data_IF_081747040299
#
_entry.id   IF_081747040299
#
_cell.length_a   1.000
_cell.length_b   1.000
_cell.length_c   1.000
_cell.angle_alpha   90.00
_cell.angle_beta   90.00
_cell.angle_gamma   90.00
#
_symmetry.space_group_name_H-M   'P 1'
#
loop_
_entity.id
_entity.type
_entity.pdbx_description
1 polymer ?
#
# COMPACT_ATOMS: atom_id res chain seq x y z
N UNK A 1 7.98 -8.48 6.15
CA UNK A 1 6.95 -7.53 5.90
C UNK A 1 6.00 -7.99 7.10
N UNK A 2 5.96 -7.45 8.40
CA UNK A 2 4.80 -6.95 9.27
C UNK A 2 3.52 -6.63 8.76
N UNK A 3 2.57 -7.03 8.20
CA UNK A 3 1.21 -6.69 7.85
C UNK A 3 -0.14 -5.96 9.04
N UNK A 4 -0.40 -5.11 8.75
CA UNK A 4 -1.76 -4.89 9.97
C UNK A 4 -3.22 -4.57 8.88
N UNK A 5 -3.70 -5.67 8.92
CA UNK A 5 -5.07 -5.77 8.35
C UNK A 5 -5.99 -5.12 8.88
N UNK A 6 -7.15 -3.59 7.99
CA UNK A 6 -7.76 -3.07 8.88
C UNK A 6 -9.09 -3.03 7.41
N UNK A 7 -10.44 -3.39 8.17
CA UNK A 7 -11.54 -3.07 6.89
C UNK A 7 -11.78 -1.55 7.69
N UNK A 8 -12.18 -1.01 6.22
CA UNK A 8 -12.38 0.13 6.23
C UNK A 8 -14.19 0.82 5.42
N UNK A 9 -14.61 1.28 6.01
CA UNK A 9 -16.01 1.84 5.30
C UNK A 9 -15.73 2.72 4.29
N UNK A 10 -16.75 2.65 3.20
CA UNK A 10 -16.12 3.31 2.23
C UNK A 10 -15.65 4.54 1.43
N UNK A 11 -16.38 5.51 2.35
CA UNK A 11 -15.70 6.75 2.36
C UNK A 11 -13.90 6.99 2.89
N UNK A 12 -14.25 6.37 3.84
CA UNK A 12 -12.37 6.34 4.43
C UNK A 12 -11.14 5.96 3.50
N UNK A 13 -11.96 4.75 2.93
CA UNK A 13 -11.26 3.80 1.98
C UNK A 13 -10.50 4.96 0.71
N UNK A 14 -11.81 5.49 0.06
CA UNK A 14 -11.51 6.46 -1.10
C UNK A 14 -10.71 7.73 -0.75
N UNK A 15 -10.92 8.21 0.17
CA UNK A 15 -10.10 9.16 0.41
C UNK A 15 -9.07 9.54 0.74
N UNK A 16 -8.64 7.77 1.34
CA UNK A 16 -7.04 7.20 1.45
C UNK A 16 -6.65 6.92 0.11
N UNK A 17 -7.50 6.43 -0.89
CA UNK A 17 -6.96 6.13 -2.12
C UNK A 17 -6.49 6.88 -3.13
N UNK A 18 -7.41 8.04 -2.81
CA UNK A 18 -7.39 9.49 -3.77
C UNK A 18 -6.29 10.47 -2.92
N UNK A 19 -5.44 10.21 -1.92
CA UNK A 19 -4.49 10.17 -1.49
C UNK A 19 -4.59 11.81 -0.58
N UNK A 20 -6.02 12.06 -0.59
CA UNK A 20 -6.34 13.28 0.12
C UNK A 20 -6.38 12.84 1.47
N UNK A 21 -6.41 11.54 2.17
CA UNK A 21 -6.50 11.16 3.50
C UNK A 21 -5.13 10.40 4.08
N UNK A 22 -3.81 11.09 4.64
CA UNK A 22 -2.88 10.00 4.70
C UNK A 22 -2.60 9.75 6.07
N UNK A 23 -4.07 9.59 6.93
CA UNK A 23 -4.16 9.02 8.32
C UNK A 23 -5.31 8.36 8.27
N UNK A 24 -4.67 6.87 9.27
CA UNK A 24 -6.18 6.32 9.85
C UNK A 24 -5.91 6.31 10.92
N UNK A 25 -7.26 6.35 11.53
CA UNK A 25 -7.44 6.81 13.08
C UNK A 25 -8.58 5.43 13.72
N UNK A 26 -7.86 4.83 14.73
CA UNK A 26 -8.30 4.04 15.68
C UNK A 26 -8.59 4.59 17.28
N UNK A 27 -10.09 4.28 17.53
CA UNK A 27 -10.17 4.54 19.58
C UNK A 27 -9.95 4.26 19.83
N UNK A 28 -8.98 4.79 21.32
CA UNK A 28 -8.59 3.70 22.07
C UNK A 28 -9.62 2.83 23.03
N UNK A 29 -9.77 1.75 22.43
CA UNK A 29 -10.40 0.62 22.80
C UNK A 29 -9.90 -0.63 23.27
N UNK A 30 -10.03 -1.06 24.27
CA UNK A 30 -8.93 -2.67 24.50
C UNK A 30 -9.03 -3.66 22.97
N UNK A 31 -10.01 -3.66 22.13
CA UNK A 31 -9.68 -3.93 21.07
C UNK A 31 -8.39 -3.80 19.88
N UNK A 32 -8.19 -2.21 19.96
CA UNK A 32 -7.38 -1.88 18.95
C UNK A 32 -5.83 -1.43 19.38
N UNK A 33 -6.17 -1.51 21.63
CA UNK A 33 -4.86 -1.56 22.26
C UNK A 33 -4.59 -2.89 21.82
N UNK A 34 -4.95 -3.94 22.23
CA UNK A 34 -4.41 -4.84 22.01
C UNK A 34 -3.61 -5.30 20.88
N UNK A 35 -3.96 -5.00 19.55
CA UNK A 35 -3.62 -4.90 18.28
C UNK A 35 -2.27 -4.27 18.00
N UNK A 36 -2.54 -2.42 18.20
CA UNK A 36 -1.44 -1.60 18.06
C UNK A 36 -0.67 -1.11 18.97
N UNK A 37 -0.64 -1.53 20.18
CA UNK A 37 -0.03 -1.60 21.62
C UNK A 37 1.06 -3.20 22.20
N UNK A 38 2.29 -2.69 22.34
CA UNK A 38 2.86 -3.55 23.06
C UNK A 38 3.46 -3.20 24.28
N UNK A 39 3.29 -4.35 25.28
CA UNK A 39 3.38 -4.32 26.74
C UNK A 39 5.03 -3.86 26.90
N UNK A 40 5.73 -3.00 27.22
CA UNK A 40 7.17 -2.49 27.65
C UNK A 40 7.44 -3.65 28.63
N UNK A 41 6.77 -3.90 29.54
CA UNK A 41 7.80 -5.44 29.88
C UNK A 41 8.08 -4.88 31.39
N UNK A 42 7.70 -3.77 32.06
CA UNK A 42 8.34 -2.95 33.28
C UNK A 42 7.19 -2.64 34.42
N UNK A 43 6.10 -3.22 34.44
CA UNK A 43 4.99 -3.27 35.14
C UNK A 43 5.56 -4.84 35.91
N UNK A 44 5.96 -4.79 37.09
CA UNK A 44 5.96 -5.57 38.36
C UNK A 44 4.89 -5.63 39.19
N UNK A 45 4.44 -6.45 39.57
CA UNK A 45 3.18 -6.58 40.44
C UNK A 45 3.30 -6.25 41.75
N UNK A 46 4.71 -6.16 42.23
CA UNK A 46 5.71 -5.13 43.35
C UNK A 46 5.69 -3.35 43.40
N UNK A 47 5.62 -3.26 42.38
CA UNK A 47 5.25 -1.41 41.76
C UNK A 47 4.02 -1.07 41.73
N UNK A 48 3.00 -2.02 41.70
CA UNK A 48 1.69 -1.46 40.92
C UNK A 48 0.47 -2.27 41.10
N UNK A 49 0.99 -3.27 42.01
CA UNK A 49 -0.38 -4.52 42.09
C UNK A 49 -0.87 -4.99 41.11
N UNK A 50 -0.16 -5.24 40.21
CA UNK A 50 -0.89 -5.65 38.73
C UNK A 50 -0.21 -6.75 37.90
N UNK A 51 0.18 -7.59 37.40
CA UNK A 51 0.86 -8.41 36.19
C UNK A 51 0.43 -7.42 35.04
N UNK A 52 1.49 -7.07 34.50
CA UNK A 52 1.10 -6.82 33.25
C UNK A 52 0.83 -7.40 32.51
N UNK A 53 0.61 -8.72 32.40
CA UNK A 53 0.89 -10.26 31.51
C UNK A 53 -0.01 -10.20 29.95
N UNK A 54 -0.72 -9.55 30.00
CA UNK A 54 -1.02 -9.30 28.22
C UNK A 54 -1.21 -7.92 28.01
N UNK A 55 -0.94 -7.76 26.41
CA UNK A 55 -0.77 -6.66 25.41
C UNK A 55 -1.97 -5.88 25.57
N UNK A 56 -2.99 -5.44 27.05
CA UNK A 56 -4.07 -4.42 26.83
C UNK A 56 -3.98 -3.84 28.12
N UNK A 57 -2.50 -3.14 28.23
CA UNK A 57 -2.42 -2.29 29.37
C UNK A 57 -2.72 -1.24 29.25
N UNK A 58 -3.94 -1.05 29.99
CA UNK A 58 -4.58 0.30 29.54
C UNK A 58 -3.40 1.75 30.49
N UNK A 59 -2.73 1.01 31.09
CA UNK A 59 -1.63 2.25 32.00
C UNK A 59 -0.34 2.06 31.65
N UNK A 60 -0.05 0.67 30.18
CA UNK A 60 0.99 1.19 29.62
C UNK A 60 1.02 2.64 28.57
N UNK A 61 -0.04 2.81 28.10
CA UNK A 61 -0.45 4.08 27.38
C UNK A 61 -0.40 5.18 28.04
N UNK A 62 -0.82 5.28 29.54
CA UNK A 62 -1.33 6.45 29.81
C UNK A 62 -0.51 6.94 31.26
N UNK A 63 0.63 6.17 31.70
CA UNK A 63 1.66 5.58 32.67
C UNK A 63 3.18 5.32 32.49
N UNK A 64 4.48 6.28 32.56
CA UNK A 64 5.37 5.37 32.61
C UNK A 64 6.26 5.96 31.22
N UNK A 65 6.83 5.54 30.58
CA UNK A 65 7.71 5.37 29.71
C UNK A 65 7.34 6.04 28.09
N UNK A 66 6.08 6.41 28.00
CA UNK A 66 5.46 6.37 27.04
C UNK A 66 4.53 5.38 25.92
N UNK A 67 3.73 5.23 25.27
CA UNK A 67 3.26 4.23 24.39
C UNK A 67 4.09 4.02 23.48
N UNK A 68 4.19 2.58 23.56
CA UNK A 68 4.76 1.65 22.46
C UNK A 68 4.72 0.66 21.46
N UNK A 69 4.30 1.36 20.15
CA UNK A 69 3.59 0.69 19.05
C UNK A 69 4.31 -0.73 19.07
N UNK A 70 3.54 -1.66 18.44
CA UNK A 70 3.58 -2.35 18.25
C UNK A 70 4.40 -2.61 16.98
N UNK A 71 5.71 -3.57 15.76
CA UNK A 71 6.08 -3.59 14.83
C UNK A 71 5.46 -4.17 13.76
N UNK A 72 4.43 -2.83 12.72
CA UNK A 72 4.07 -3.01 11.82
C UNK A 72 5.03 -2.40 10.56
N UNK A 73 5.66 -3.44 9.56
CA UNK A 73 5.75 -2.35 8.42
C UNK A 73 4.73 -1.96 7.57
N UNK A 74 3.83 -2.34 7.36
CA UNK A 74 2.90 -2.02 6.02
C UNK A 74 1.27 -2.05 6.91
N UNK A 75 0.49 -1.42 6.48
CA UNK A 75 -0.63 -1.74 6.58
C UNK A 75 -1.88 -1.49 5.04
N UNK A 76 -2.61 -2.88 5.19
CA UNK A 76 -3.13 -3.37 4.31
C UNK A 76 -4.96 -2.90 4.84
N UNK A 77 -5.90 -2.17 4.19
CA UNK A 77 -6.87 -1.27 3.90
C UNK A 77 -8.14 -2.72 2.95
N UNK A 78 -8.82 -3.30 3.21
CA UNK A 78 -9.81 -3.67 2.91
C UNK A 78 -11.06 -2.59 2.72
N UNK A 79 -11.37 -2.47 1.12
CA UNK A 79 -13.13 -2.09 1.21
C UNK A 79 -14.10 -2.35 1.95
N UNK A 80 -14.52 -2.30 3.31
CA UNK A 80 -15.38 -3.42 3.65
C UNK A 80 -15.06 -4.95 3.80
N UNK A 81 -15.74 -5.53 3.48
CA UNK A 81 -15.85 -7.13 3.08
C UNK A 81 -15.25 -7.41 1.82
N UNK A 82 -15.60 -6.81 0.74
CA UNK A 82 -15.01 -6.92 -0.61
C UNK A 82 -13.40 -7.49 -0.57
N UNK A 83 -12.95 -7.91 -1.85
CA UNK A 83 -11.99 -8.04 -2.26
C UNK A 83 -10.91 -6.87 -2.45
N UNK A 84 -11.70 -5.94 -3.04
CA UNK A 84 -10.81 -4.75 -2.88
C UNK A 84 -9.53 -4.70 -2.04
N UNK A 85 -8.87 -3.85 -2.26
CA UNK A 85 -7.26 -3.88 -1.14
C UNK A 85 -6.36 -2.73 -1.52
N UNK A 86 -6.03 -1.72 -0.63
CA UNK A 86 -4.71 -1.11 -1.35
C UNK A 86 -3.82 -1.43 -0.01
N UNK A 87 -2.43 -1.45 -0.09
CA UNK A 87 -1.31 -1.88 0.82
C UNK A 87 -1.00 -0.30 0.97
N UNK A 88 0.19 0.11 1.86
CA UNK A 88 0.81 1.28 2.08
C UNK A 88 1.65 0.73 3.21
N UNK A 89 2.78 1.19 3.00
CA UNK A 89 4.07 0.96 4.08
C UNK A 89 3.43 2.31 5.53
N UNK A 90 3.66 1.98 6.44
CA UNK A 90 3.33 2.28 7.61
C UNK A 90 4.36 3.22 8.70
N UNK A 91 4.06 4.42 8.17
CA UNK A 91 5.08 5.01 8.86
C UNK A 91 5.35 5.30 10.40
N UNK A 92 4.23 5.02 11.36
CA UNK A 92 3.94 5.57 12.94
C UNK A 92 2.73 4.99 12.60
N UNK A 93 2.59 4.51 14.33
CA UNK A 93 1.62 4.29 15.08
C UNK A 93 1.92 5.42 16.33
N UNK A 94 0.86 6.44 16.60
CA UNK A 94 0.75 7.40 17.83
C UNK A 94 -0.43 7.15 18.01
N UNK A 95 -0.28 8.54 19.05
CA UNK A 95 -1.27 8.83 20.47
C UNK A 95 -1.59 10.34 19.81
N UNK A 96 -2.73 10.77 19.74
CA UNK A 96 -3.04 11.72 19.81
C UNK A 96 -4.60 12.38 19.26
N UNK A 97 -4.80 13.58 19.37
CA UNK A 97 -5.86 14.34 18.53
C UNK A 97 -5.61 14.43 16.72
N UNK A 98 -6.93 13.62 16.21
CA UNK A 98 -6.55 13.30 14.81
C UNK A 98 -7.45 14.29 14.28
N UNK A 99 -7.62 14.10 12.68
CA UNK A 99 -8.51 15.38 12.24
C UNK A 99 -9.72 15.12 12.01
N UNK A 100 -10.48 16.37 12.80
CA UNK A 100 -11.82 15.44 12.76
C UNK A 100 -12.69 15.40 11.15
N UNK A 101 -11.99 16.52 10.30
CA UNK A 101 -12.39 16.05 8.50
C UNK A 101 -12.25 14.85 8.13
N UNK A 102 -11.24 13.89 8.61
CA UNK A 102 -10.57 12.67 8.04
C UNK A 102 -11.43 11.62 9.26
N UNK A 103 -12.42 12.26 9.86
CA UNK A 103 -13.14 10.98 11.02
C UNK A 103 -12.59 10.93 12.31
N UNK A 104 -12.04 11.77 12.67
CA UNK A 104 -11.82 11.56 13.79
C UNK A 104 -12.36 12.26 15.28
N UNK A 105 -12.78 11.56 16.19
CA UNK A 105 -13.78 12.37 16.81
C UNK A 105 -13.46 13.49 17.73
N UNK A 106 -14.19 14.42 17.99
CA UNK A 106 -13.47 15.95 18.44
C UNK A 106 -13.30 15.81 20.28
N UNK A 107 -11.93 16.03 19.65
CA UNK A 107 -11.12 16.60 21.31
C UNK A 107 -10.75 15.54 21.89
N UNK A 108 -10.96 14.20 21.31
CA UNK A 108 -10.60 12.96 21.86
C UNK A 108 -9.23 12.23 21.44
N UNK A 109 -8.85 11.39 22.20
CA UNK A 109 -7.05 11.23 22.10
C UNK A 109 -7.55 9.17 21.29
N UNK A 110 -6.89 9.37 19.57
CA UNK A 110 -7.00 8.54 19.12
C UNK A 110 -5.61 7.63 18.81
N UNK A 111 -5.43 6.45 18.21
CA UNK A 111 -4.33 5.57 17.51
C UNK A 111 -4.30 6.68 16.14
N UNK A 112 -3.59 6.92 15.79
CA UNK A 112 -3.18 7.47 14.68
C UNK A 112 -2.17 6.93 13.57
N UNK A 113 -2.75 6.40 12.78
CA UNK A 113 -1.90 5.74 11.91
C UNK A 113 -1.37 6.54 10.54
N UNK A 114 0.22 6.73 10.61
CA UNK A 114 0.32 7.45 9.28
C UNK A 114 0.73 6.50 8.35
N UNK A 115 0.43 7.15 6.99
CA UNK A 115 0.64 6.37 5.77
C UNK A 115 1.97 6.90 5.00
N UNK A 116 2.50 5.68 4.51
CA UNK A 116 3.67 6.33 3.58
C UNK A 116 3.10 6.05 2.54
N UNK A 117 4.42 5.56 1.65
CA UNK A 117 4.00 5.33 0.07
C UNK A 117 3.11 4.35 -0.02
N UNK A 118 2.02 4.21 -1.12
CA UNK A 118 1.45 3.58 -1.47
C UNK A 118 2.16 2.24 -2.23
N UNK A 119 1.76 0.73 -1.66
CA UNK A 119 2.50 -0.25 -2.75
C UNK A 119 1.63 -0.74 -3.71
N UNK A 120 1.94 -0.33 -5.14
CA UNK A 120 0.90 -0.83 -6.34
C UNK A 120 1.49 -2.35 -6.81
N UNK A 121 0.36 -3.24 -6.70
CA UNK A 121 1.29 -4.37 -7.16
C UNK A 121 0.70 -4.32 -8.85
N UNK A 122 1.70 -3.85 -9.67
CA UNK A 122 1.66 -3.78 -11.30
C UNK A 122 2.48 -5.37 -11.49
N UNK A 123 1.78 -6.16 -12.59
CA UNK A 123 2.60 -6.71 -12.95
C UNK A 123 2.95 -6.62 -14.15
N UNK A 124 4.57 -6.78 -14.41
CA UNK A 124 5.49 -6.91 -15.91
C UNK A 124 5.95 -8.32 -16.32
N UNK A 125 5.51 -8.32 -17.69
CA UNK A 125 6.12 -9.74 -18.49
C UNK A 125 6.56 -8.82 -19.96
N UNK A 126 7.47 -10.06 -19.97
CA UNK A 126 7.43 -10.09 -21.45
C UNK A 126 6.53 -10.76 -22.56
N UNK A 127 6.30 -9.94 -23.79
CA UNK A 127 5.49 -10.75 -24.66
C UNK A 127 6.10 -10.98 -26.17
N UNK A 128 6.24 -12.29 -26.72
CA UNK A 128 6.43 -12.80 -27.90
C UNK A 128 5.48 -11.83 -29.25
N UNK A 129 6.17 -11.22 -29.77
CA UNK A 129 5.15 -10.56 -31.13
C UNK A 129 6.08 -11.26 -32.19
N UNK A 130 4.84 -10.60 -33.46
CA UNK A 130 5.99 -11.20 -34.73
C UNK A 130 5.88 -9.30 -35.65
N UNK A 131 7.37 -9.07 -35.97
CA UNK A 131 7.29 -7.86 -37.02
C UNK A 131 6.59 -7.95 -38.25
N UNK A 132 5.15 -8.01 -38.77
CA UNK A 132 5.08 -8.30 -40.41
C UNK A 132 5.94 -7.51 -41.43
N UNK A 133 6.43 -6.68 -41.22
CA UNK A 133 7.25 -4.98 -41.76
C UNK A 133 8.94 -6.00 -42.03
N UNK A 134 9.41 -6.56 -40.98
CA UNK A 134 10.41 -6.99 -41.27
C UNK A 134 10.72 -8.63 -41.57
N UNK A 135 9.36 -9.38 -40.88
CA UNK A 135 9.16 -10.50 -41.00
C UNK A 135 9.96 -11.60 -40.02
N UNK A 136 10.05 -10.90 -38.71
CA UNK A 136 11.00 -11.38 -37.33
C UNK A 136 9.84 -11.63 -36.56
N UNK A 137 10.50 -12.55 -35.45
CA UNK A 137 10.09 -12.36 -34.32
C UNK A 137 10.49 -11.43 -33.64
N UNK A 138 10.10 -10.72 -32.66
CA UNK A 138 10.11 -9.80 -31.71
C UNK A 138 9.43 -9.79 -30.15
N UNK A 139 9.96 -9.55 -29.45
CA UNK A 139 9.52 -9.38 -28.09
C UNK A 139 9.53 -8.03 -27.48
N UNK A 140 8.70 -7.66 -26.91
CA UNK A 140 7.98 -6.22 -26.29
C UNK A 140 7.54 -6.57 -24.34
N UNK A 141 7.78 -5.23 -24.00
CA UNK A 141 6.93 -5.56 -22.88
C UNK A 141 5.82 -4.92 -22.29
N UNK A 142 4.92 -5.69 -21.63
CA UNK A 142 3.63 -5.46 -21.21
C UNK A 142 3.64 -5.11 -19.61
N UNK A 143 2.57 -3.96 -19.24
CA UNK A 143 2.18 -3.96 -17.84
C UNK A 143 0.83 -4.48 -18.06
N UNK A 144 0.58 -4.91 -16.52
CA UNK A 144 -1.00 -5.15 -16.00
C UNK A 144 -0.47 -3.66 -14.83
N UNK A 145 -1.86 -3.14 -14.83
CA UNK A 145 -2.28 -1.92 -13.66
C UNK A 145 -2.75 -2.66 -12.60
N UNK A 146 -2.64 -2.30 -11.65
CA UNK A 146 -2.37 -2.54 -10.43
C UNK A 146 -4.55 -2.70 -10.18
N UNK A 147 -5.38 -3.54 -9.95
CA UNK A 147 -6.46 -4.13 -9.65
C UNK A 147 -6.71 -4.27 -11.79
N UNK A 148 -5.87 -4.36 -12.78
CA UNK A 148 -6.08 -4.17 -14.22
C UNK A 148 -6.45 -5.77 -14.46
N UNK A 149 -7.18 -6.21 -15.26
CA UNK A 149 -7.82 -7.48 -15.78
C UNK A 149 -6.93 -7.72 -16.95
N UNK A 150 -6.45 -6.80 -17.63
CA UNK A 150 -5.34 -7.31 -19.06
C UNK A 150 -3.75 -6.80 -18.79
N UNK A 151 -3.01 -7.25 -19.50
CA UNK A 151 -2.08 -6.16 -19.90
C UNK A 151 -2.18 -5.33 -21.09
N UNK A 152 -1.79 -4.28 -20.77
CA UNK A 152 -1.19 -3.22 -21.69
C UNK A 152 0.04 -3.33 -22.35
N UNK A 153 0.25 -2.70 -23.53
CA UNK A 153 1.38 -2.61 -24.25
C UNK A 153 2.24 -1.69 -23.49
N UNK A 154 3.63 -1.59 -23.06
CA UNK A 154 4.59 -0.94 -22.79
C UNK A 154 4.89 -0.06 -24.38
N UNK A 155 5.30 1.31 -24.52
CA UNK A 155 5.23 2.15 -25.40
C UNK A 155 6.29 1.85 -26.70
N UNK A 156 6.22 2.45 -27.61
CA UNK A 156 7.11 1.98 -28.82
C UNK A 156 8.51 2.25 -28.27
N UNK A 157 9.11 1.28 -28.53
CA UNK A 157 10.57 1.35 -28.73
C UNK A 157 10.83 0.26 -27.52
N UNK A 158 10.10 -0.47 -26.87
CA UNK A 158 9.97 -1.77 -26.09
C UNK A 158 9.12 -2.82 -26.57
N UNK A 159 8.77 -2.73 -27.92
CA UNK A 159 7.85 -3.35 -28.63
C UNK A 159 8.61 -4.51 -29.63
N UNK A 160 9.80 -4.48 -29.87
CA UNK A 160 10.55 -4.80 -31.07
C UNK A 160 12.19 -5.56 -30.76
N UNK A 161 12.17 -5.97 -29.43
CA UNK A 161 13.70 -6.28 -29.34
C UNK A 161 13.83 -7.77 -29.98
N UNK A 162 14.57 -7.95 -30.67
CA UNK A 162 15.61 -9.15 -31.24
C UNK A 162 15.40 -10.16 -30.59
N UNK A 163 16.31 -9.89 -29.28
CA UNK A 163 16.62 -10.78 -28.47
C UNK A 163 15.40 -11.19 -26.88
N UNK A 164 15.38 -12.23 -26.63
CA UNK A 164 14.19 -12.81 -25.09
C UNK A 164 15.37 -11.67 -24.28
N UNK A 165 16.25 -11.85 -23.74
CA UNK A 165 17.74 -11.35 -23.11
C UNK A 165 17.47 -10.27 -22.66
N UNK A 166 17.83 -9.77 -23.64
CA UNK A 166 17.37 -7.82 -23.64
C UNK A 166 16.04 -7.58 -23.14
N UNK A 167 15.18 -8.34 -23.97
CA UNK A 167 13.93 -8.13 -23.43
C UNK A 167 13.56 -7.99 -22.25
N UNK A 168 13.49 -8.98 -21.47
CA UNK A 168 14.17 -9.37 -20.09
C UNK A 168 14.39 -8.84 -19.04
N UNK A 169 15.92 -8.11 -19.53
CA UNK A 169 16.28 -7.28 -18.60
C UNK A 169 15.79 -6.17 -18.41
N UNK A 170 15.11 -5.34 -20.31
CA UNK A 170 14.64 -4.76 -20.09
C UNK A 170 13.33 -4.40 -19.40
N UNK A 171 12.44 -5.24 -19.21
CA UNK A 171 11.46 -5.75 -18.23
C UNK A 171 11.85 -5.69 -16.53
N UNK A 172 13.01 -6.07 -16.20
CA UNK A 172 13.09 -5.62 -15.18
C UNK A 172 13.53 -4.62 -14.63
N UNK A 173 13.98 -3.26 -15.54
CA UNK A 173 14.24 -2.42 -15.03
C UNK A 173 13.03 -1.70 -15.10
N UNK A 174 12.03 -2.05 -16.31
CA UNK A 174 10.83 -1.63 -15.86
C UNK A 174 9.75 -1.68 -14.58
N UNK A 175 10.09 -2.93 -13.90
CA UNK A 175 9.56 -3.65 -13.07
C UNK A 175 10.38 -2.98 -11.54
N UNK A 176 11.46 -1.98 -11.69
CA UNK A 176 12.04 -1.44 -11.04
C UNK A 176 11.54 -0.29 -10.85
N UNK A 177 11.06 0.55 -12.11
CA UNK A 177 11.09 1.90 -12.00
C UNK A 177 9.46 2.10 -11.36
N UNK A 178 8.75 1.11 -11.67
CA UNK A 178 7.27 0.63 -11.04
C UNK A 178 7.14 0.93 -9.62
N UNK A 179 8.46 0.03 -8.70
CA UNK A 179 8.53 -0.55 -7.53
C UNK A 179 9.14 0.96 -6.96
N UNK A 180 9.46 1.56 -7.60
CA UNK A 180 10.18 3.26 -7.22
C UNK A 180 9.52 4.47 -6.81
N UNK A 181 7.74 4.01 -7.42
CA UNK A 181 7.25 4.75 -7.46
C UNK A 181 6.41 5.55 -8.77
N UNK A 182 6.71 4.66 -9.55
CA UNK A 182 6.77 4.90 -10.95
C UNK A 182 5.39 5.05 -11.68
N UNK A 183 4.78 6.24 -12.19
CA UNK A 183 3.15 6.06 -11.81
C UNK A 183 2.60 6.01 -13.73
N UNK A 184 1.74 5.14 -13.73
CA UNK A 184 1.39 4.72 -15.34
C UNK A 184 0.37 5.75 -15.93
N UNK A 185 0.74 6.12 -16.79
CA UNK A 185 -0.04 7.34 -17.76
C UNK A 185 -0.34 6.61 -18.93
N UNK A 186 -1.97 7.14 -18.97
CA UNK A 186 -2.71 6.72 -20.51
C UNK A 186 -2.87 7.57 -21.30
N UNK A 187 -3.38 7.44 -22.19
CA UNK A 187 -4.42 8.24 -22.89
C UNK A 187 -5.14 8.98 -22.23
N UNK A 188 -5.87 10.34 -22.74
CA UNK A 188 -7.14 10.67 -22.33
C UNK A 188 -7.93 10.29 -22.73
N UNK A 189 -8.31 9.26 -23.71
CA UNK A 189 -9.34 8.05 -24.42
C UNK A 189 -8.67 7.29 -23.84
N UNK A 190 -8.19 6.22 -22.94
CA UNK A 190 -7.18 5.39 -22.59
C UNK A 190 -8.34 4.37 -21.78
N UNK A 191 -8.15 2.75 -21.57
CA UNK A 191 -9.45 2.51 -21.12
C UNK A 191 -8.62 1.66 -19.39
N UNK A 192 -7.49 1.87 -19.18
CA UNK A 192 -7.07 1.91 -18.13
C UNK A 192 -6.48 0.22 -17.76
N UNK A 193 -6.47 -0.54 -18.38
CA UNK A 193 -6.26 -1.99 -18.36
C UNK A 193 -7.31 -2.74 -18.93
N UNK A 194 -8.33 -2.33 -19.26
CA UNK A 194 -9.79 -3.14 -20.29
C UNK A 194 -9.26 -3.10 -21.53
N UNK A 195 -8.33 -2.92 -22.12
CA UNK A 195 -8.04 -2.76 -23.59
C UNK A 195 -6.42 -3.49 -23.63
N UNK A 196 -5.92 -4.28 -24.21
CA UNK A 196 -4.62 -5.33 -24.67
C UNK A 196 -4.29 -4.74 -25.89
N UNK A 197 -4.82 -4.13 -26.40
CA UNK A 197 -3.86 -3.19 -27.53
C UNK A 197 -3.76 -1.65 -26.70
N UNK A 198 -3.91 -1.35 -25.77
CA UNK A 198 -3.69 0.53 -25.18
C UNK A 198 -1.97 -0.19 -24.90
N UNK A 199 -1.12 1.56 -25.52
CA UNK A 199 -0.14 1.71 -25.00
C UNK A 199 -0.05 2.62 -23.64
N UNK A 200 0.71 2.08 -22.72
CA UNK A 200 0.77 3.14 -21.46
C UNK A 200 2.32 3.24 -21.65
N UNK A 201 2.72 4.71 -20.71
CA UNK A 201 4.06 4.92 -20.36
C UNK A 201 3.95 5.07 -19.07
N UNK A 202 5.44 5.08 -18.25
CA UNK A 202 5.27 5.65 -16.90
C UNK A 202 6.25 7.07 -16.89
N UNK A 203 5.53 7.48 -15.98
CA UNK A 203 5.73 8.86 -15.26
C UNK A 203 6.34 8.34 -14.25
N UNK A 204 8.09 9.20 -14.13
CA UNK A 204 8.46 9.40 -12.28
C UNK A 204 7.78 10.59 -11.90
N UNK A 205 7.24 10.08 -10.64
CA UNK A 205 7.37 11.48 -9.41
C UNK A 205 8.20 11.98 -9.14
#
# INVERSE_FOLDING_TARGET
>A
MKILDLPLKAKWYEMIESGNKKEEYREIKKYWIGRLAKCGGHNSYEKTGFYCKKAICFSCITRGNGFHPKEYTHVRFRFGYTQRTMLFELESITIGVGNTNWGAPDNECVFILKLGKCIKKMKVRTQQNFNRKTNETVFGISIMPDGGKRYCKYPIGHQEYKDYTQAHQAMKDVQKILDNGGRLVYSPKGSAGINKNEYVKIEMT
#
